data_IF_666824464094
#
_entry.id   IF_666824464094
#
_cell.length_a   1.000
_cell.length_b   1.000
_cell.length_c   1.000
_cell.angle_alpha   90.00
_cell.angle_beta   90.00
_cell.angle_gamma   90.00
#
_symmetry.space_group_name_H-M   'P 1'
#
loop_
_entity.id
_entity.type
_entity.pdbx_description
1 polymer ?
#
# COMPACT_ATOMS: atom_id res chain seq x y z
N UNK A 1 29.39 -10.57 11.00
CA UNK A 1 28.61 -9.30 10.49
C UNK A 1 27.32 -9.55 10.05
N UNK A 2 26.79 -8.03 10.87
CA UNK A 2 25.36 -8.18 10.91
C UNK A 2 24.69 -8.28 9.40
N UNK A 3 23.70 -9.37 9.18
CA UNK A 3 23.09 -8.94 7.81
C UNK A 3 22.15 -8.04 8.15
N UNK A 4 22.41 -6.46 8.02
CA UNK A 4 21.20 -5.79 7.64
C UNK A 4 20.46 -6.18 6.63
N UNK A 5 19.13 -6.27 7.17
CA UNK A 5 18.21 -6.16 5.27
C UNK A 5 17.81 -4.65 4.92
N UNK A 6 17.87 -3.99 4.25
CA UNK A 6 17.44 -2.76 3.57
C UNK A 6 15.77 -2.68 3.63
N UNK A 7 15.16 -1.87 4.34
CA UNK A 7 13.80 -0.95 3.59
C UNK A 7 13.25 -2.05 3.05
N UNK A 8 13.91 -1.40 1.58
CA UNK A 8 13.63 -1.61 0.22
C UNK A 8 13.51 -3.98 -0.04
N UNK A 9 14.23 -4.02 0.27
CA UNK A 9 14.04 -5.67 0.93
C UNK A 9 12.84 -6.33 1.65
N UNK A 10 12.46 -5.54 2.97
CA UNK A 10 11.17 -5.86 3.46
C UNK A 10 9.92 -5.35 2.78
N UNK A 11 9.98 -3.98 2.22
CA UNK A 11 8.90 -3.98 1.02
C UNK A 11 8.87 -4.36 -0.25
N UNK A 12 9.76 -5.31 -0.62
CA UNK A 12 9.84 -6.37 -1.40
C UNK A 12 9.03 -7.35 -1.65
N UNK A 13 9.52 -8.27 0.11
CA UNK A 13 8.89 -9.26 0.52
C UNK A 13 7.31 -9.18 0.68
N UNK A 14 7.16 -8.09 1.45
CA UNK A 14 5.72 -7.39 1.90
C UNK A 14 4.86 -7.54 0.93
N UNK A 15 5.30 -6.87 -0.26
CA UNK A 15 4.77 -6.74 -1.62
C UNK A 15 4.30 -8.01 -2.26
N UNK A 16 5.37 -9.21 -2.22
CA UNK A 16 5.03 -10.40 -3.01
C UNK A 16 4.26 -11.42 -1.77
N UNK A 17 4.34 -11.39 -0.47
CA UNK A 17 3.53 -11.75 0.43
C UNK A 17 2.09 -11.24 0.40
N UNK A 18 1.90 -9.89 0.60
CA UNK A 18 0.64 -9.08 0.14
C UNK A 18 -0.36 -10.11 -1.61
N UNK A 19 0.60 -9.59 -2.11
CA UNK A 19 0.36 -10.14 -3.66
C UNK A 19 -0.19 -11.59 -3.86
N UNK A 20 0.73 -13.08 -2.88
CA UNK A 20 0.38 -13.99 -2.79
C UNK A 20 -1.00 -14.61 -1.97
N UNK A 21 -0.98 -13.82 -1.25
CA UNK A 21 -1.93 -13.68 -0.04
C UNK A 21 -3.33 -12.98 -0.94
N UNK A 22 -3.04 -12.19 -1.74
CA UNK A 22 -4.89 -11.92 -2.37
C UNK A 22 -4.90 -12.92 -3.56
N UNK A 23 -4.09 -13.11 -3.75
CA UNK A 23 -4.24 -14.07 -5.44
C UNK A 23 -5.25 -15.41 -4.78
N UNK A 24 -4.55 -16.00 -3.28
CA UNK A 24 -4.98 -17.38 -2.62
C UNK A 24 -6.80 -16.56 -2.28
N UNK A 25 -6.72 -15.61 -2.08
CA UNK A 25 -8.17 -14.62 -1.54
C UNK A 25 -9.41 -14.46 -2.66
N UNK A 26 -8.79 -13.87 -3.61
CA UNK A 26 -9.33 -13.73 -4.83
C UNK A 26 -8.34 -14.49 -5.97
N UNK A 27 -9.16 -15.86 -6.21
CA UNK A 27 -8.06 -16.05 -7.52
C UNK A 27 -8.28 -15.17 -9.50
N UNK A 28 -9.07 -14.71 -9.30
CA UNK A 28 -9.04 -14.05 -10.75
C UNK A 28 -8.14 -12.76 -10.62
N UNK A 29 -7.30 -12.33 -9.50
CA UNK A 29 -6.35 -11.82 -9.20
C UNK A 29 -5.35 -12.13 -9.83
N UNK A 30 -5.33 -13.80 -9.96
CA UNK A 30 -4.14 -14.45 -10.81
C UNK A 30 -4.16 -14.49 -11.89
N UNK A 31 -5.41 -14.85 -12.35
CA UNK A 31 -5.72 -14.48 -13.77
C UNK A 31 -5.46 -13.49 -14.52
N UNK A 32 -5.91 -12.06 -13.61
CA UNK A 32 -5.61 -11.09 -14.22
C UNK A 32 -3.69 -10.63 -14.81
N UNK A 33 -3.24 -10.99 -13.18
CA UNK A 33 -1.48 -11.12 -13.47
C UNK A 33 -1.02 -11.61 -14.80
N UNK A 34 -1.54 -12.94 -15.06
CA UNK A 34 -1.36 -13.97 -16.21
C UNK A 34 -1.24 -13.18 -17.38
N UNK A 35 -2.97 -11.88 -17.48
CA UNK A 35 -3.15 -11.45 -19.03
C UNK A 35 -2.47 -10.49 -18.76
N UNK A 36 -2.18 -9.68 -18.10
CA UNK A 36 -0.93 -8.34 -17.75
C UNK A 36 0.30 -9.12 -18.40
N UNK A 37 0.66 -9.84 -18.11
CA UNK A 37 1.96 -9.98 -18.37
C UNK A 37 2.23 -11.20 -19.71
N UNK A 38 1.23 -11.31 -20.26
CA UNK A 38 0.75 -11.56 -21.91
C UNK A 38 0.79 -10.18 -22.75
N UNK A 39 -0.21 -9.52 -22.36
CA UNK A 39 -0.16 -8.10 -23.18
C UNK A 39 1.21 -6.89 -22.66
N UNK A 40 1.52 -7.50 -21.56
CA UNK A 40 3.08 -6.62 -21.60
C UNK A 40 4.41 -7.25 -22.62
N UNK A 41 3.65 -8.85 -22.49
CA UNK A 41 5.24 -9.45 -23.65
C UNK A 41 4.74 -8.96 -25.10
N UNK A 42 3.43 -9.25 -25.53
CA UNK A 42 3.21 -8.87 -26.50
C UNK A 42 3.53 -7.34 -27.09
N UNK A 43 3.27 -6.50 -26.32
CA UNK A 43 3.64 -5.17 -26.51
C UNK A 43 4.97 -4.51 -26.62
N UNK A 44 5.97 -5.55 -25.72
CA UNK A 44 7.57 -4.97 -25.61
C UNK A 44 7.87 -5.97 -27.67
N UNK A 45 6.93 -7.15 -27.69
CA UNK A 45 7.73 -7.78 -28.96
C UNK A 45 7.14 -6.82 -30.20
N UNK A 46 5.80 -5.95 -30.06
CA UNK A 46 5.92 -5.45 -31.45
C UNK A 46 6.19 -3.82 -31.07
N UNK A 47 6.85 -3.54 -30.63
CA UNK A 47 7.58 -2.30 -30.29
C UNK A 47 9.24 -2.19 -29.64
N UNK A 48 10.08 -2.83 -30.82
CA UNK A 48 11.16 -2.67 -29.92
C UNK A 48 12.14 -0.95 -29.63
N UNK A 49 11.49 -0.13 -29.96
CA UNK A 49 11.89 1.22 -29.67
C UNK A 49 11.38 0.93 -28.20
N UNK A 50 10.13 0.74 -27.76
CA UNK A 50 9.91 0.91 -26.51
C UNK A 50 10.32 -0.20 -25.36
N UNK A 51 10.76 -1.09 -26.04
CA UNK A 51 11.42 -2.09 -25.27
C UNK A 51 12.95 -1.23 -24.96
N UNK A 52 13.69 -0.98 -25.80
CA UNK A 52 15.17 -0.10 -25.62
C UNK A 52 15.00 1.00 -24.54
N UNK A 53 13.77 1.55 -24.74
CA UNK A 53 14.09 2.82 -23.84
C UNK A 53 13.62 2.58 -22.10
N UNK A 54 12.35 1.37 -22.39
CA UNK A 54 12.46 0.89 -20.59
C UNK A 54 13.66 0.21 -20.32
N UNK A 55 14.59 -0.70 -21.13
CA UNK A 55 15.97 -1.17 -21.02
C UNK A 55 16.82 -0.23 -20.41
N UNK A 56 16.94 0.66 -21.37
CA UNK A 56 17.86 2.28 -20.94
C UNK A 56 17.55 2.71 -19.54
N UNK A 57 16.68 2.61 -18.71
CA UNK A 57 15.55 3.62 -18.16
C UNK A 57 15.51 2.49 -16.95
N UNK A 58 16.04 1.25 -17.26
CA UNK A 58 15.75 0.03 -15.98
C UNK A 58 14.70 -0.24 -15.38
N UNK A 59 13.17 0.33 -16.06
CA UNK A 59 12.17 0.19 -16.06
C UNK A 59 11.75 -1.35 -16.12
N UNK A 60 11.98 -2.17 -16.73
CA UNK A 60 11.74 -3.58 -17.47
C UNK A 60 11.49 -4.53 -16.38
N UNK A 61 12.60 -4.26 -14.64
CA UNK A 61 12.69 -4.96 -14.27
C UNK A 61 11.48 -4.71 -13.03
N UNK A 62 11.00 -3.10 -13.33
CA UNK A 62 10.04 -2.64 -12.47
C UNK A 62 8.51 -3.03 -12.55
N UNK A 63 8.02 -3.20 -13.95
CA UNK A 63 7.08 -3.89 -14.71
C UNK A 63 6.38 -4.63 -13.99
N UNK A 64 6.94 -5.53 -13.87
CA UNK A 64 6.49 -6.96 -13.46
C UNK A 64 6.05 -6.99 -12.21
N UNK A 65 7.13 -6.04 -11.31
CA UNK A 65 6.53 -5.89 -9.82
C UNK A 65 5.75 -5.12 -9.35
N UNK A 66 5.25 -4.22 -10.25
CA UNK A 66 4.44 -2.58 -9.96
C UNK A 66 3.21 -3.08 -9.42
N UNK A 67 3.00 -2.43 -8.24
CA UNK A 67 1.79 -2.48 -7.64
C UNK A 67 1.23 -1.99 -6.48
N UNK A 68 0.33 -1.65 -6.28
CA UNK A 68 -0.61 -0.54 -5.27
C UNK A 68 -1.84 -1.42 -4.77
N UNK A 69 -1.65 -1.51 -3.52
CA UNK A 69 -2.64 -1.98 -2.46
C UNK A 69 -3.62 -0.76 -2.01
N UNK A 70 -4.56 -0.98 -1.88
CA UNK A 70 -5.89 0.20 -1.30
C UNK A 70 -6.22 -0.37 0.32
N UNK A 71 -6.64 0.37 1.49
CA UNK A 71 -7.03 -0.38 2.69
C UNK A 71 -7.06 1.07 3.35
N UNK A 72 -8.20 0.61 4.11
CA UNK A 72 -9.36 1.82 5.36
C UNK A 72 -8.90 1.45 6.96
N UNK A 73 -8.97 2.48 7.23
CA UNK A 73 -8.66 2.56 8.58
C UNK A 73 -10.18 3.72 9.30
N UNK A 74 -10.08 3.35 10.86
CA UNK A 74 -11.50 3.78 11.14
C UNK A 74 -11.00 4.93 12.49
N UNK A 75 -9.66 4.20 12.45
CA UNK A 75 -9.58 5.82 13.87
C UNK A 75 -7.82 6.48 13.76
N UNK A 76 -7.79 7.17 14.30
CA UNK A 76 -6.54 8.39 13.75
C UNK A 76 -5.24 7.58 14.28
N UNK A 77 -5.58 6.51 15.45
CA UNK A 77 -4.53 5.79 15.88
C UNK A 77 -4.22 4.80 15.16
N UNK A 78 -5.17 4.03 14.49
CA UNK A 78 -4.95 2.88 13.50
C UNK A 78 -4.13 3.60 12.24
N UNK A 79 -3.87 4.67 11.68
CA UNK A 79 -3.03 5.63 10.85
C UNK A 79 -2.29 5.76 11.45
N UNK A 80 -1.71 6.01 12.50
CA UNK A 80 -0.84 6.71 13.03
C UNK A 80 0.27 5.02 13.41
N UNK A 81 -0.03 4.26 13.69
CA UNK A 81 0.25 2.87 13.81
C UNK A 81 1.04 2.32 12.98
N UNK A 82 -0.43 2.40 11.31
CA UNK A 82 0.18 1.72 9.98
C UNK A 82 1.24 2.96 9.54
N UNK A 83 0.89 4.58 9.91
CA UNK A 83 2.60 5.05 9.74
C UNK A 83 4.10 4.62 10.07
N UNK A 84 4.00 4.32 11.05
CA UNK A 84 4.91 3.87 11.96
C UNK A 84 5.50 2.34 11.41
N UNK A 85 4.16 1.50 10.93
CA UNK A 85 5.00 -0.36 10.00
C UNK A 85 5.52 0.35 8.79
N UNK A 86 4.87 1.13 7.89
CA UNK A 86 5.08 1.61 6.35
C UNK A 86 6.42 2.23 6.65
N UNK A 87 7.23 2.95 7.55
CA UNK A 87 8.40 3.53 7.97
C UNK A 87 9.52 2.38 7.87
N UNK A 88 8.95 1.50 8.75
CA UNK A 88 10.13 0.66 8.57
C UNK A 88 10.49 0.14 7.06
N UNK A 89 9.43 -0.11 6.26
CA UNK A 89 9.67 -0.06 4.67
C UNK A 89 10.11 0.36 3.85
N UNK A 90 10.39 1.80 4.36
CA UNK A 90 11.00 3.13 3.71
C UNK A 90 9.85 3.62 2.99
N UNK A 91 8.47 3.77 3.18
CA UNK A 91 7.25 4.03 2.66
C UNK A 91 6.66 5.10 3.84
N UNK A 92 6.37 6.31 2.96
CA UNK A 92 6.14 7.51 3.74
C UNK A 92 4.54 8.14 3.01
N UNK A 93 4.23 8.55 3.85
CA UNK A 93 2.88 9.17 3.80
C UNK A 93 3.12 10.86 1.98
N UNK A 94 2.64 10.05 1.39
CA UNK A 94 2.62 11.65 -0.14
C UNK A 94 1.22 11.35 -0.70
N UNK A 95 1.16 12.88 -0.50
CA UNK A 95 0.15 13.88 -0.51
C UNK A 95 -1.14 13.49 0.50
N UNK A 96 -1.99 14.64 0.03
CA UNK A 96 -3.49 14.69 0.91
C UNK A 96 -4.67 14.52 -0.46
N UNK A 97 -5.56 13.30 0.10
CA UNK A 97 -6.79 13.88 -0.83
C UNK A 97 -7.83 13.47 0.21
N UNK A 98 -8.92 14.39 -0.58
CA UNK A 98 -10.07 14.74 0.03
C UNK A 98 -11.41 13.93 -0.48
N UNK A 99 -11.87 12.81 -0.22
CA UNK A 99 -12.92 12.10 -0.97
C UNK A 99 -14.23 12.53 -0.25
N UNK A 100 -14.13 13.34 0.29
CA UNK A 100 -16.06 14.02 1.04
C UNK A 100 -16.64 14.91 -0.35
N UNK A 101 -15.41 15.39 -1.24
CA UNK A 101 -16.11 16.05 -2.30
C UNK A 101 -16.66 15.40 -3.26
N UNK A 102 -16.36 14.44 -3.58
CA UNK A 102 -17.21 12.74 -4.30
C UNK A 102 -18.39 12.01 -3.41
N UNK A 103 -18.79 12.82 -2.18
CA UNK A 103 -19.58 12.15 -1.25
C UNK A 103 -19.18 10.13 -0.88
N UNK A 104 -17.62 10.53 -0.61
CA UNK A 104 -17.42 9.12 0.18
C UNK A 104 -16.65 9.62 1.42
N UNK A 105 -17.04 9.84 2.92
CA UNK A 105 -17.11 9.89 4.09
C UNK A 105 -14.86 9.62 4.43
N UNK A 106 -14.71 9.72 3.61
CA UNK A 106 -13.11 9.50 3.72
C UNK A 106 -12.36 10.39 3.52
N UNK A 107 -11.28 10.93 4.01
CA UNK A 107 -9.46 11.32 3.23
C UNK A 107 -8.41 10.36 3.08
N UNK A 108 -7.38 10.46 2.37
CA UNK A 108 -6.61 9.76 2.49
C UNK A 108 -4.93 10.35 2.16
N UNK A 109 -3.91 9.51 2.17
CA UNK A 109 -2.51 9.26 1.81
C UNK A 109 -2.32 8.25 1.08
N UNK A 110 -1.01 8.83 0.32
CA UNK A 110 -0.36 7.18 -0.28
C UNK A 110 0.94 6.95 0.86
N UNK A 111 0.92 5.71 1.02
CA UNK A 111 2.43 5.38 1.52
C UNK A 111 3.21 5.11 0.26
N UNK A 112 4.20 5.05 0.47
CA UNK A 112 5.56 5.10 -0.92
C UNK A 112 6.56 5.62 -0.81
N UNK A 113 7.83 4.48 -1.22
CA UNK A 113 8.93 5.07 -1.01
C UNK A 113 9.15 6.42 -2.01
N UNK A 114 10.14 7.12 -1.76
CA UNK A 114 9.86 8.80 -2.17
C UNK A 114 11.76 8.79 -2.73
N UNK A 115 12.73 7.91 -2.56
CA UNK A 115 13.85 8.02 -2.68
C UNK A 115 14.01 7.19 -4.78
N UNK A 116 14.39 7.96 -5.67
CA UNK A 116 14.77 7.46 -7.04
C UNK A 116 15.06 6.00 -6.83
N UNK A 117 16.15 5.71 -6.60
CA UNK A 117 16.80 4.64 -6.50
C UNK A 117 15.73 3.21 -5.60
N UNK A 118 15.17 3.40 -4.40
CA UNK A 118 14.23 2.89 -3.51
C UNK A 118 12.85 2.44 -4.68
N UNK A 119 12.61 3.45 -5.53
CA UNK A 119 11.13 3.83 -6.75
C UNK A 119 11.64 2.62 -7.30
N UNK A 120 13.00 2.53 -8.42
CA UNK A 120 13.08 1.87 -9.22
C UNK A 120 13.23 0.44 -8.63
N UNK A 121 13.81 0.35 -7.33
CA UNK A 121 14.38 -1.24 -6.96
C UNK A 121 12.45 -1.27 -6.85
N UNK A 122 12.12 -1.05 -5.95
CA UNK A 122 10.54 -1.17 -5.62
C UNK A 122 8.88 -0.69 -5.62
N UNK A 123 8.34 0.36 -6.68
CA UNK A 123 7.49 1.35 -6.59
C UNK A 123 6.15 0.79 -5.51
N UNK A 124 6.27 -0.30 -4.89
CA UNK A 124 4.89 -0.16 -3.98
C UNK A 124 4.47 0.58 -3.08
N UNK A 125 3.23 1.02 -3.25
CA UNK A 125 2.50 1.87 -2.73
C UNK A 125 1.00 1.16 -2.17
N UNK A 126 0.69 2.07 -0.75
CA UNK A 126 -0.36 1.68 -0.13
C UNK A 126 -1.65 2.98 0.33
N UNK A 127 -3.05 2.61 -1.08
CA UNK A 127 -3.49 4.13 -0.59
C UNK A 127 -4.30 3.67 0.31
N UNK A 128 -4.60 4.63 1.79
CA UNK A 128 -4.98 4.61 3.08
C UNK A 128 -5.78 5.26 3.29
N UNK A 129 -6.77 5.27 3.61
CA UNK A 129 -7.82 6.16 3.70
C UNK A 129 -8.46 5.97 4.97
N UNK A 130 -8.64 7.16 6.07
CA UNK A 130 -9.30 7.28 7.38
C UNK A 130 -10.73 7.92 7.04
N UNK A 131 -11.90 6.96 7.75
CA UNK A 131 -13.06 6.99 8.20
C UNK A 131 -13.30 8.66 8.62
N UNK A 132 -14.08 9.37 8.14
CA UNK A 132 -14.82 10.60 9.02
C UNK A 132 -15.90 10.01 9.17
N UNK A 133 -16.16 9.69 10.60
CA UNK A 133 -17.18 9.70 11.19
C UNK A 133 -17.74 10.61 11.57
N UNK A 134 -17.18 12.22 11.62
CA UNK A 134 -18.40 13.09 12.03
C UNK A 134 -19.10 13.88 10.64
N UNK A 135 -18.65 12.89 9.39
CA UNK A 135 -19.84 13.31 8.09
C UNK A 135 -20.94 11.70 8.38
N UNK A 136 -21.40 11.38 9.26
CA UNK A 136 -21.80 10.38 9.25
C UNK A 136 -23.04 11.21 10.23
N UNK A 137 -24.27 11.40 9.44
CA UNK A 137 -25.40 12.31 9.87
C UNK A 137 -25.97 11.37 11.13
N UNK A 138 -26.53 10.62 10.61
CA UNK A 138 -27.18 9.71 11.80
C UNK A 138 -26.04 9.44 13.06
N UNK A 139 -26.49 9.98 14.32
CA UNK A 139 -25.61 10.07 15.30
C UNK A 139 -25.63 8.78 16.24
N UNK A 140 -26.76 7.82 16.67
CA UNK A 140 -26.99 6.77 16.97
C UNK A 140 -25.71 5.58 16.18
N UNK A 141 -25.99 5.88 14.92
CA UNK A 141 -25.28 5.12 14.09
C UNK A 141 -23.42 5.51 14.21
N UNK A 142 -23.34 6.43 14.28
CA UNK A 142 -21.91 7.27 14.13
C UNK A 142 -21.37 6.97 16.17
N UNK A 143 -22.49 6.81 16.70
CA UNK A 143 -21.83 6.45 18.02
C UNK A 143 -21.69 4.86 17.81
N UNK A 144 -22.50 4.18 17.54
CA UNK A 144 -22.13 2.73 17.46
C UNK A 144 -21.41 2.54 16.48
N UNK A 145 -20.73 3.04 15.43
CA UNK A 145 -19.58 2.53 14.94
C UNK A 145 -18.16 2.96 15.76
N UNK A 146 -18.22 4.05 15.96
CA UNK A 146 -17.06 4.66 17.49
C UNK A 146 -16.99 3.83 18.15
N UNK A 147 -17.79 3.35 19.11
CA UNK A 147 -18.29 2.29 19.89
C UNK A 147 -17.39 0.83 19.36
N UNK A 148 -17.59 0.72 18.14
CA UNK A 148 -17.13 -1.12 17.63
C UNK A 148 -15.66 -0.80 17.23
N UNK A 149 -15.05 0.78 16.99
CA UNK A 149 -13.90 0.99 15.95
C UNK A 149 -12.63 1.55 17.84
N UNK A 150 -13.54 1.52 18.65
CA UNK A 150 -12.69 1.87 20.03
C UNK A 150 -12.10 0.42 20.34
N UNK A 151 -12.71 -0.65 20.55
CA UNK A 151 -12.59 -1.72 20.91
C UNK A 151 -11.95 -2.95 20.27
N UNK A 152 -11.68 -2.85 19.05
CA UNK A 152 -10.98 -3.46 18.25
C UNK A 152 -9.83 -3.29 18.40
N UNK A 153 -8.37 -4.56 18.36
CA UNK A 153 -7.21 -4.56 17.90
C UNK A 153 -6.67 -4.98 16.52
N UNK A 154 -6.56 -4.00 15.34
CA UNK A 154 -6.05 -4.82 13.96
C UNK A 154 -4.50 -5.50 14.01
N UNK A 155 -3.66 -4.14 14.91
CA UNK A 155 -2.00 -4.78 14.87
C UNK A 155 -2.34 -6.05 16.10
N UNK A 156 -1.45 -7.50 15.91
CA UNK A 156 -0.97 -8.53 16.66
C UNK A 156 0.21 -7.88 17.50
N UNK A 157 0.24 -8.11 18.69
CA UNK A 157 0.73 -8.04 19.64
C UNK A 157 2.23 -7.76 19.43
N UNK A 158 3.06 -8.56 18.30
CA UNK A 158 4.47 -8.19 18.46
C UNK A 158 4.81 -7.14 17.74
N UNK A 159 4.17 -6.12 16.68
CA UNK A 159 3.46 -5.06 16.33
C UNK A 159 3.18 -4.35 17.02
N UNK A 160 2.75 -4.36 18.34
CA UNK A 160 2.33 -3.10 19.43
C UNK A 160 3.35 -2.66 19.97
N UNK A 161 4.57 -2.50 19.78
CA UNK A 161 5.65 -1.45 20.39
C UNK A 161 5.00 -0.36 21.00
N UNK A 162 4.46 -0.56 22.54
CA UNK A 162 4.29 0.50 23.22
C UNK A 162 5.02 0.14 24.41
N UNK A 163 6.37 0.82 24.52
CA UNK A 163 6.75 1.17 25.29
C UNK A 163 8.34 1.72 25.00
N UNK A 164 8.58 2.74 24.65
CA UNK A 164 9.34 3.23 24.24
C UNK A 164 9.26 4.93 24.74
N UNK A 165 9.01 5.63 26.14
CA UNK A 165 8.75 6.93 26.39
C UNK A 165 9.76 7.97 24.87
N UNK A 166 9.29 9.28 24.89
CA UNK A 166 9.69 10.38 24.15
C UNK A 166 11.43 10.90 24.10
#
# INVERSE_FOLDING_TARGET
MANNITADDIRENFSQAMSAMYQQEVPQYGTLLELVADVNLAVLENNPKLHEQLANADELARLNLERHGAIRVGTAQELATLRRMFAIMGMFPVSYYDLSQAGVPVHSTAFRPVDDAALCRNPFRIFTSLLRLDLIDNVPLREKAAAILARRTIFTPPLSGANCPA
#
